data_IF_226525745357
#
_entry.id   IF_226525745357
#
_cell.length_a   1.000
_cell.length_b   1.000
_cell.length_c   1.000
_cell.angle_alpha   90.00
_cell.angle_beta   90.00
_cell.angle_gamma   90.00
#
_symmetry.space_group_name_H-M   'P 1'
#
loop_
_entity.id
_entity.type
_entity.pdbx_description
1 polymer ?
#
# COMPACT_ATOMS: atom_id res chain seq x y z
N UNK A 1 40.23 -6.82 13.13
CA UNK A 1 39.95 -5.53 12.22
C UNK A 1 38.92 -5.72 11.73
N UNK A 2 37.98 -4.39 12.00
CA UNK A 2 36.97 -4.40 11.09
C UNK A 2 37.31 -3.00 9.64
N UNK A 3 36.84 -3.56 8.62
CA UNK A 3 37.06 -2.87 7.68
C UNK A 3 36.63 -1.32 7.57
N UNK A 4 36.88 -0.34 7.18
CA UNK A 4 36.45 0.62 7.18
C UNK A 4 34.78 0.84 6.79
N UNK A 5 34.89 0.63 5.57
CA UNK A 5 33.23 0.57 4.74
C UNK A 5 32.64 0.33 5.87
N UNK A 6 32.31 -0.97 6.93
CA UNK A 6 31.33 -1.99 7.39
C UNK A 6 30.87 -0.77 8.64
N UNK A 7 31.76 0.30 8.88
CA UNK A 7 31.39 0.89 10.11
C UNK A 7 30.49 2.30 9.67
N UNK A 8 29.76 2.63 8.16
CA UNK A 8 29.76 3.51 8.14
C UNK A 8 28.13 2.85 7.52
N UNK A 9 28.22 1.91 6.94
CA UNK A 9 27.01 1.42 6.94
C UNK A 9 26.63 1.31 8.13
N UNK A 10 27.02 0.84 9.29
CA UNK A 10 26.74 0.99 10.78
C UNK A 10 26.26 1.86 11.39
N UNK A 11 26.87 3.47 11.16
CA UNK A 11 26.83 4.59 11.68
C UNK A 11 24.93 4.50 11.03
N UNK A 12 24.73 4.88 9.64
CA UNK A 12 23.59 5.10 9.06
C UNK A 12 22.47 4.09 9.65
N UNK A 13 22.44 3.01 9.56
CA UNK A 13 21.56 1.93 10.36
C UNK A 13 21.43 2.81 11.90
N UNK A 14 22.57 2.70 12.74
CA UNK A 14 22.44 3.07 14.08
C UNK A 14 21.67 4.28 14.06
N UNK A 15 21.67 5.41 13.43
CA UNK A 15 21.19 6.85 13.26
C UNK A 15 19.76 6.16 12.50
N UNK A 16 19.49 5.39 11.88
CA UNK A 16 18.26 5.15 11.20
C UNK A 16 17.28 4.69 12.69
N UNK A 17 17.44 3.42 13.19
CA UNK A 17 17.71 3.01 14.90
C UNK A 17 16.84 3.59 16.18
N UNK A 18 18.16 4.89 15.87
CA UNK A 18 17.76 5.94 17.09
C UNK A 18 16.78 6.93 16.74
N UNK A 19 16.67 7.30 15.67
CA UNK A 19 15.51 7.93 15.30
C UNK A 19 14.27 6.69 15.64
N UNK A 20 13.54 5.83 15.14
CA UNK A 20 12.54 5.31 15.83
C UNK A 20 12.93 4.77 17.48
N UNK A 21 13.71 5.16 17.98
CA UNK A 21 14.01 4.87 19.77
C UNK A 21 13.10 6.60 20.16
N UNK A 22 13.78 7.40 19.20
CA UNK A 22 13.04 8.92 19.89
C UNK A 22 11.48 9.03 19.08
N UNK A 23 11.48 8.61 18.17
CA UNK A 23 9.66 8.19 17.72
C UNK A 23 8.84 8.07 18.90
N UNK A 24 9.38 6.70 19.06
CA UNK A 24 8.78 5.95 19.98
C UNK A 24 8.58 6.54 21.80
N UNK A 25 9.66 7.03 21.63
CA UNK A 25 9.73 8.19 23.43
C UNK A 25 8.41 9.01 23.41
N UNK A 26 8.58 9.47 21.74
CA UNK A 26 7.63 11.15 21.75
C UNK A 26 6.27 10.22 21.38
N UNK A 27 5.96 9.91 20.50
CA UNK A 27 4.83 9.55 19.77
C UNK A 27 4.54 8.14 20.13
N UNK A 28 4.82 7.34 21.16
CA UNK A 28 4.09 5.99 21.75
C UNK A 28 3.60 5.29 20.32
N UNK A 29 4.98 4.45 19.58
CA UNK A 29 4.55 3.57 18.16
C UNK A 29 3.62 2.83 18.38
N UNK A 30 3.79 2.22 19.34
CA UNK A 30 2.90 1.13 19.85
C UNK A 30 1.40 1.54 19.83
N UNK A 31 1.59 2.53 20.32
CA UNK A 31 0.12 2.81 20.55
C UNK A 31 -0.79 3.57 19.54
N UNK A 32 0.16 4.13 18.96
CA UNK A 32 -0.05 4.70 17.40
C UNK A 32 -0.36 3.48 16.59
N UNK A 33 0.21 2.57 16.43
CA UNK A 33 0.03 1.50 15.24
C UNK A 33 -1.30 0.70 15.64
N UNK A 34 -1.46 0.48 17.14
CA UNK A 34 -2.82 -0.06 17.51
C UNK A 34 -4.01 1.30 16.72
N UNK A 35 -3.84 2.08 16.98
CA UNK A 35 -4.94 3.20 16.63
C UNK A 35 -5.04 2.75 14.82
N UNK A 36 -4.13 3.54 14.48
CA UNK A 36 -3.86 3.61 12.94
C UNK A 36 -3.90 2.24 12.03
N UNK A 37 -3.24 1.47 12.37
CA UNK A 37 -2.95 0.43 11.48
C UNK A 37 -4.47 -0.65 11.77
N UNK A 38 -5.60 0.09 10.81
CA UNK A 38 -6.64 -1.45 10.86
C UNK A 38 -6.77 -1.65 9.15
N UNK A 39 -6.04 -2.14 8.57
CA UNK A 39 -6.28 -2.36 7.30
C UNK A 39 -4.79 -2.62 6.53
N UNK A 40 -4.39 -3.20 5.73
CA UNK A 40 -3.37 -3.26 4.55
C UNK A 40 -3.15 -1.78 4.27
N UNK A 41 -4.08 -1.10 3.51
CA UNK A 41 -3.43 0.27 3.36
C UNK A 41 -3.30 1.25 4.56
N UNK A 42 -4.19 1.47 5.78
CA UNK A 42 -3.71 2.37 6.76
C UNK A 42 -2.12 1.66 7.79
N UNK A 43 -1.99 0.19 7.93
CA UNK A 43 -0.87 -0.05 8.16
C UNK A 43 0.48 0.37 6.95
N UNK A 44 0.35 0.63 5.70
CA UNK A 44 1.25 0.99 5.08
C UNK A 44 1.57 2.07 5.08
N UNK A 45 0.39 2.96 5.30
CA UNK A 45 0.78 4.58 5.09
C UNK A 45 1.13 4.63 6.79
N UNK A 46 0.63 4.23 7.83
CA UNK A 46 2.12 4.88 8.67
C UNK A 46 3.21 4.30 8.40
N UNK A 47 3.35 3.00 8.42
CA UNK A 47 4.86 2.85 7.91
C UNK A 47 5.67 3.47 7.21
N UNK A 48 4.55 4.70 6.27
CA UNK A 48 5.42 5.32 5.00
C UNK A 48 5.83 6.61 6.05
N UNK A 49 4.88 6.76 6.68
CA UNK A 49 5.60 8.23 7.77
C UNK A 49 6.57 7.51 8.74
N UNK A 50 6.65 6.65 9.40
CA UNK A 50 8.03 6.06 10.49
C UNK A 50 8.73 5.72 9.69
N UNK A 51 9.07 5.71 8.72
CA UNK A 51 10.29 5.31 8.25
C UNK A 51 10.81 6.20 6.89
N UNK A 52 9.95 6.73 6.57
CA UNK A 52 10.25 8.33 5.85
C UNK A 52 10.74 9.36 6.39
N UNK A 53 10.77 9.49 7.53
CA UNK A 53 11.12 10.07 8.79
C UNK A 53 12.88 9.95 9.37
N UNK A 54 12.81 8.46 9.70
CA UNK A 54 14.24 7.71 9.79
C UNK A 54 15.05 7.87 8.48
N UNK A 55 14.56 7.13 7.10
CA UNK A 55 15.58 7.51 6.11
C UNK A 55 15.91 9.42 5.74
N UNK A 56 14.95 10.23 6.11
CA UNK A 56 15.39 11.48 6.01
C UNK A 56 16.39 12.28 7.15
N UNK A 57 16.05 11.25 7.64
CA UNK A 57 17.14 11.94 8.56
C UNK A 57 18.61 11.44 8.73
N UNK A 58 18.77 10.08 8.19
CA UNK A 58 19.97 9.46 7.79
C UNK A 58 20.46 9.93 6.62
N UNK A 59 19.76 10.51 5.54
CA UNK A 59 20.47 10.96 4.89
C UNK A 59 20.81 12.19 4.85
N UNK A 60 20.28 13.07 5.45
CA UNK A 60 20.74 14.23 6.12
C UNK A 60 22.38 14.03 6.95
N UNK A 61 22.01 12.99 7.77
CA UNK A 61 23.19 12.74 8.77
C UNK A 61 24.16 11.88 7.60
N UNK A 62 24.18 11.37 6.67
CA UNK A 62 24.95 11.29 5.20
C UNK A 62 25.74 12.35 4.77
N UNK A 63 25.10 13.29 4.41
CA UNK A 63 25.43 14.54 3.40
C UNK A 63 26.14 15.23 4.68
N UNK A 64 25.88 15.41 5.98
CA UNK A 64 26.57 16.08 7.07
C UNK A 64 28.13 15.42 6.92
N UNK A 65 27.84 14.31 7.77
CA UNK A 65 28.97 13.23 7.63
C UNK A 65 29.97 13.73 6.02
N UNK A 66 29.60 13.63 5.56
CA UNK A 66 30.62 13.95 3.81
C UNK A 66 31.03 15.25 3.61
N UNK A 67 30.33 15.99 4.01
CA UNK A 67 30.68 17.13 4.21
C UNK A 67 31.66 17.58 4.58
N UNK A 68 31.65 16.99 6.54
CA UNK A 68 32.70 17.57 7.35
C UNK A 68 33.89 16.60 7.12
N UNK A 69 33.99 15.65 6.47
CA UNK A 69 34.70 14.30 6.71
C UNK A 69 35.80 13.75 5.31
N UNK A 70 35.26 14.63 4.35
CA UNK A 70 35.44 14.24 3.08
C UNK A 70 35.28 12.53 2.36
N UNK A 71 34.79 11.83 3.29
CA UNK A 71 34.54 10.43 2.57
C UNK A 71 33.16 10.16 2.45
N UNK A 72 33.41 9.73 1.14
CA UNK A 72 31.86 9.08 0.94
C UNK A 72 31.19 7.85 1.55
N UNK A 73 30.02 7.77 2.24
CA UNK A 73 29.46 6.70 2.48
C UNK A 73 29.47 5.74 0.93
N UNK A 74 30.49 4.87 1.79
CA UNK A 74 30.18 3.36 -0.01
C UNK A 74 28.84 2.64 0.47
N UNK A 75 27.79 3.18 0.09
CA UNK A 75 26.91 2.54 -0.07
C UNK A 75 27.13 0.84 -0.31
N UNK A 76 27.43 -0.10 0.41
CA UNK A 76 27.68 -1.51 0.30
C UNK A 76 26.27 -1.77 0.45
N UNK A 77 25.64 -1.97 -1.18
CA UNK A 77 24.14 -2.69 -1.01
C UNK A 77 24.75 -3.99 -0.20
N UNK A 78 24.01 -4.29 0.55
CA UNK A 78 23.94 -4.97 1.64
C UNK A 78 24.26 -6.55 0.87
N UNK A 79 25.14 -7.49 1.36
CA UNK A 79 25.95 -8.76 0.72
C UNK A 79 24.40 -9.46 0.56
N UNK A 80 24.82 -10.39 -0.59
CA UNK A 80 23.54 -11.36 -1.14
C UNK A 80 23.30 -12.26 -0.04
N UNK A 81 21.74 -11.63 0.18
CA UNK A 81 20.99 -12.21 1.06
C UNK A 81 20.07 -13.11 0.07
N UNK A 82 21.03 -14.69 -0.02
CA UNK A 82 20.32 -15.60 -0.78
C UNK A 82 18.86 -16.09 -0.29
N UNK A 83 18.10 -15.28 0.49
CA UNK A 83 16.52 -15.38 0.46
C UNK A 83 16.22 -14.73 -1.37
N UNK A 84 15.73 -15.42 -1.82
CA UNK A 84 14.65 -14.67 -3.06
C UNK A 84 13.12 -13.92 -1.94
N UNK A 85 13.78 -12.57 -1.67
CA UNK A 85 12.74 -11.83 -1.16
C UNK A 85 11.33 -11.83 -2.43
N UNK A 86 10.13 -12.05 -2.38
CA UNK A 86 9.49 -12.41 -3.41
C UNK A 86 9.10 -10.62 -3.31
N UNK A 87 9.45 -10.52 -4.62
CA UNK A 87 9.21 -8.88 -5.46
C UNK A 87 7.92 -8.22 -4.63
N UNK A 88 7.19 -8.82 -4.64
CA UNK A 88 6.08 -7.60 -3.88
C UNK A 88 6.60 -7.30 -2.43
N UNK A 89 7.12 -8.25 -1.72
CA UNK A 89 7.68 -7.78 -0.30
C UNK A 89 8.71 -6.51 -0.07
N UNK A 90 9.52 -6.74 -1.67
CA UNK A 90 10.34 -5.38 -2.07
C UNK A 90 10.28 -4.65 -2.25
N UNK A 91 8.50 -4.54 -3.06
CA UNK A 91 8.06 -3.24 -3.65
C UNK A 91 7.20 -2.37 -2.54
N UNK A 92 6.78 -3.99 -1.27
CA UNK A 92 5.99 -3.02 -0.11
C UNK A 92 7.07 -2.14 0.60
N UNK A 93 8.10 -2.77 1.04
CA UNK A 93 9.64 -2.33 1.56
C UNK A 93 9.57 -0.42 0.78
N UNK A 94 9.97 -0.58 -0.60
CA UNK A 94 10.22 0.74 -1.27
C UNK A 94 9.45 1.42 -1.07
N UNK A 95 7.74 0.98 -0.65
CA UNK A 95 6.88 2.07 -0.43
C UNK A 95 7.57 2.84 1.26
N UNK A 96 7.38 2.24 2.01
CA UNK A 96 8.03 2.75 3.24
C UNK A 96 9.09 3.88 3.33
N UNK A 97 9.98 3.07 2.93
CA UNK A 97 11.17 3.74 2.90
C UNK A 97 11.54 5.25 1.85
N UNK A 98 10.93 4.22 0.66
CA UNK A 98 10.78 5.57 -0.55
C UNK A 98 10.06 6.69 -0.82
N UNK A 99 8.87 5.99 -1.00
CA UNK A 99 7.53 6.90 -0.59
C UNK A 99 7.17 7.73 0.53
N UNK A 100 7.60 7.22 1.21
CA UNK A 100 7.70 7.61 3.08
C UNK A 100 8.19 8.54 3.14
N UNK A 101 9.70 8.59 2.63
CA UNK A 101 10.60 9.56 2.34
C UNK A 101 10.59 10.80 2.05
N UNK A 102 9.82 11.08 0.70
CA UNK A 102 8.93 11.83 -0.28
C UNK A 102 7.85 12.47 0.52
N UNK A 103 7.44 12.07 0.64
CA UNK A 103 6.13 12.55 2.38
C UNK A 103 6.86 12.97 3.13
N UNK A 104 7.77 12.55 3.76
CA UNK A 104 8.45 13.29 5.33
C UNK A 104 8.95 14.30 4.87
N UNK A 105 9.73 14.38 3.83
CA UNK A 105 10.49 15.56 3.16
C UNK A 105 9.22 16.57 2.70
N UNK A 106 8.01 16.41 2.24
CA UNK A 106 7.18 17.39 1.96
C UNK A 106 6.60 18.09 2.86
N UNK A 107 6.45 17.36 4.20
CA UNK A 107 5.70 18.00 5.13
C UNK A 107 6.94 19.01 5.97
N UNK A 108 8.36 18.86 5.82
CA UNK A 108 9.37 19.57 6.34
C UNK A 108 9.28 20.20 5.18
N UNK A 109 9.10 20.45 3.85
CA UNK A 109 9.35 21.74 3.36
C UNK A 109 8.25 22.45 3.37
N UNK A 110 7.03 21.92 3.87
CA UNK A 110 5.55 23.09 4.13
C UNK A 110 5.99 23.37 5.30
N UNK A 111 6.63 23.17 6.55
CA UNK A 111 6.67 23.49 7.74
C UNK A 111 7.01 23.05 9.22
N UNK A 112 8.45 22.39 8.63
CA UNK A 112 9.50 21.91 9.25
C UNK A 112 9.24 20.91 10.03
N UNK A 113 9.74 20.81 11.14
CA UNK A 113 9.86 19.97 12.14
C UNK A 113 8.61 19.71 12.50
N UNK A 114 7.91 20.76 13.00
CA UNK A 114 6.26 20.95 13.73
C UNK A 114 5.67 19.61 12.54
N UNK A 115 5.26 20.84 11.11
CA UNK A 115 5.10 19.62 10.31
C UNK A 115 4.64 18.03 10.28
N UNK A 116 6.26 17.73 10.60
CA UNK A 116 6.08 16.34 10.85
C UNK A 116 5.54 15.36 12.02
N UNK A 117 5.52 16.42 12.98
CA UNK A 117 5.12 16.07 14.37
C UNK A 117 3.69 16.49 14.19
N UNK A 118 3.36 17.16 13.95
CA UNK A 118 1.40 17.03 13.60
C UNK A 118 1.15 15.57 12.59
N UNK A 119 2.40 15.46 11.67
CA UNK A 119 1.76 13.94 10.97
C UNK A 119 2.05 12.90 11.78
N UNK A 120 2.41 12.81 12.94
CA UNK A 120 2.27 11.72 13.95
C UNK A 120 1.01 11.73 15.05
N UNK A 121 1.01 13.21 14.85
CA UNK A 121 -0.03 13.19 15.79
C UNK A 121 -1.48 12.98 15.35
N UNK A 122 -1.34 13.13 13.54
CA UNK A 122 -2.79 12.72 12.81
C UNK A 122 -2.20 11.98 11.33
N UNK A 123 -1.73 10.91 12.17
CA UNK A 123 -0.88 9.92 11.31
C UNK A 123 -2.10 10.09 9.89
N UNK A 124 -1.34 9.70 8.81
CA UNK A 124 -1.64 9.36 7.58
C UNK A 124 -2.61 7.89 7.74
N UNK A 125 -4.16 7.98 6.75
CA UNK A 125 -4.75 6.66 6.76
C UNK A 125 -4.74 5.76 5.63
N UNK A 126 -4.27 6.25 4.80
CA UNK A 126 -4.56 5.78 3.27
C UNK A 126 -2.88 6.19 2.20
N UNK A 127 -2.73 4.58 1.62
CA UNK A 127 -1.77 5.06 0.97
C UNK A 127 -1.72 6.44 -0.14
N UNK A 128 -2.88 6.61 -0.61
CA UNK A 128 -3.21 7.67 -1.41
C UNK A 128 -2.48 9.39 -0.42
N UNK A 129 -2.90 9.25 0.46
CA UNK A 129 -2.28 10.80 1.42
C UNK A 129 -0.96 10.43 1.68
N UNK A 130 -0.46 9.37 1.27
CA UNK A 130 1.56 9.36 1.01
C UNK A 130 1.56 9.93 -0.09
N UNK A 131 0.92 9.17 -1.82
CA UNK A 131 1.10 9.48 -2.70
C UNK A 131 1.08 10.72 -3.33
N UNK A 132 -0.27 11.11 -3.00
CA UNK A 132 -0.89 12.29 -3.63
C UNK A 132 -0.75 13.72 -2.69
N UNK A 133 0.09 14.71 -3.60
CA UNK A 133 0.85 15.89 -3.03
C UNK A 133 -0.30 16.69 -1.69
N UNK A 134 -1.54 16.64 -2.90
CA UNK A 134 -2.69 17.43 -1.84
C UNK A 134 -3.41 16.78 -0.86
N UNK A 135 -3.53 15.45 -0.84
CA UNK A 135 -4.53 14.86 -0.05
C UNK A 135 -4.07 14.76 1.25
N UNK A 136 -2.87 15.54 1.60
CA UNK A 136 -2.61 15.00 3.19
C UNK A 136 -1.51 16.31 3.27
N UNK A 137 -2.48 17.72 4.24
CA UNK A 137 -1.51 18.61 5.32
C UNK A 137 -1.92 18.56 6.50
N UNK A 138 -2.21 17.68 7.80
CA UNK A 138 -2.46 18.22 8.63
C UNK A 138 -1.96 19.46 9.63
N UNK A 139 -1.04 20.00 8.99
CA UNK A 139 -0.63 21.31 9.29
C UNK A 139 -1.95 22.33 8.79
N UNK A 140 -2.13 22.21 7.86
CA UNK A 140 -3.22 23.03 6.84
C UNK A 140 -4.60 22.63 6.83
N UNK A 141 -4.84 21.44 7.78
CA UNK A 141 -6.37 20.91 7.80
C UNK A 141 -6.57 20.47 6.73
N UNK A 142 -5.76 20.10 5.37
CA UNK A 142 -6.08 19.03 4.49
C UNK A 142 -6.17 17.71 4.53
N UNK A 143 -7.07 16.72 4.97
CA UNK A 143 -7.00 15.61 5.32
C UNK A 143 -8.18 14.45 4.40
N UNK A 144 -7.30 13.87 2.89
CA UNK A 144 -8.28 13.02 2.62
C UNK A 144 -8.92 12.11 3.26
N UNK A 145 -10.28 11.92 2.91
CA UNK A 145 -11.07 11.13 3.28
C UNK A 145 -11.79 9.77 2.35
N UNK A 146 -10.82 8.78 3.00
CA UNK A 146 -11.40 8.03 1.88
C UNK A 146 -13.02 7.39 2.04
N UNK A 147 -13.81 7.08 0.76
CA UNK A 147 -15.15 6.19 1.02
C UNK A 147 -14.86 5.46 1.59
N UNK A 148 -15.59 5.12 2.55
CA UNK A 148 -16.09 4.22 3.57
C UNK A 148 -17.20 3.35 2.69
N UNK A 149 -16.76 2.27 2.27
CA UNK A 149 -17.57 1.10 1.78
C UNK A 149 -17.58 -0.02 2.82
N UNK A 150 -18.84 -0.67 2.16
CA UNK A 150 -19.29 -1.53 3.12
C UNK A 150 -19.39 -2.38 2.00
N UNK A 151 -18.72 -4.07 2.31
CA UNK A 151 -19.24 -4.93 1.91
C UNK A 151 -20.63 -5.70 2.14
N UNK A 152 -21.58 -5.77 1.48
CA UNK A 152 -23.00 -6.00 1.25
C UNK A 152 -22.94 -7.55 2.21
N UNK A 153 -23.18 -7.01 3.54
CA UNK A 153 -23.48 -8.86 4.15
C UNK A 153 -24.51 -8.74 4.26
N UNK A 154 -24.65 -10.25 3.42
CA UNK A 154 -26.16 -11.26 3.34
C UNK A 154 -26.83 -11.73 4.43
N UNK A 155 -28.15 -11.39 4.63
CA UNK A 155 -28.85 -11.64 6.45
C UNK A 155 -28.08 -13.23 6.59
N UNK A 156 -27.88 -13.14 7.89
CA UNK A 156 -27.36 -14.69 8.81
C UNK A 156 -28.10 -15.69 7.67
N UNK A 157 -29.28 -15.61 7.63
CA UNK A 157 -30.74 -16.68 7.23
C UNK A 157 -30.03 -17.39 6.07
N UNK A 158 -28.98 -16.75 5.00
CA UNK A 158 -28.55 -17.01 4.09
C UNK A 158 -27.12 -18.23 4.52
N UNK A 159 -26.50 -18.22 5.76
CA UNK A 159 -25.67 -19.12 6.03
C UNK A 159 -23.99 -18.29 5.61
N UNK A 160 -24.26 -16.98 5.47
CA UNK A 160 -23.00 -16.30 4.93
C UNK A 160 -22.14 -15.66 6.41
N UNK A 161 -21.00 -15.83 6.26
CA UNK A 161 -20.36 -15.50 7.88
C UNK A 161 -18.72 -14.77 6.97
N UNK A 162 -18.89 -13.29 7.67
CA UNK A 162 -17.43 -12.54 7.40
C UNK A 162 -16.62 -13.38 8.45
N UNK A 163 -15.41 -13.59 7.72
CA UNK A 163 -13.93 -13.97 8.08
C UNK A 163 -12.81 -13.20 8.44
N UNK A 164 -13.07 -12.39 7.26
CA UNK A 164 -11.32 -11.50 7.18
C UNK A 164 -12.38 -10.28 6.15
N UNK A 165 -11.71 -8.58 6.68
CA UNK A 165 -11.89 -7.68 5.91
C UNK A 165 -10.74 -6.84 5.94
N UNK A 166 -10.45 -6.24 4.74
CA UNK A 166 -9.66 -5.56 4.51
C UNK A 166 -10.19 -3.91 3.50
N UNK A 167 -8.76 -3.40 3.70
CA UNK A 167 -8.79 -2.16 2.61
C UNK A 167 -7.26 -2.21 1.96
N UNK A 168 -7.45 -2.36 0.61
CA UNK A 168 -5.95 -3.09 -0.40
C UNK A 168 -5.35 -1.79 -0.62
N UNK A 169 -6.14 -0.71 -0.58
CA UNK A 169 -5.62 0.84 -1.02
C UNK A 169 -5.03 1.59 -2.60
N UNK A 170 -4.60 2.21 -2.97
CA UNK A 170 -4.27 3.01 -3.64
C UNK A 170 -2.79 2.16 -4.22
N UNK A 171 -1.86 2.34 -3.17
CA UNK A 171 -0.35 1.67 -3.58
C UNK A 171 -0.94 0.31 -4.39
N UNK A 172 -1.62 -0.93 -3.19
CA UNK A 172 -1.55 -2.63 -3.40
C UNK A 172 -2.10 -2.64 -5.12
N UNK A 173 -3.21 -1.53 -5.08
CA UNK A 173 -4.36 -1.60 -6.73
C UNK A 173 -3.02 -0.98 -7.80
N UNK A 174 -2.09 -0.08 -7.19
CA UNK A 174 -1.45 0.14 -8.49
C UNK A 174 0.32 -0.81 -8.43
N UNK A 175 0.37 -2.08 -7.75
CA UNK A 175 1.15 -2.77 -7.80
C UNK A 175 0.40 -4.15 -8.65
N UNK A 176 -1.01 -4.47 -8.45
CA UNK A 176 -1.62 -5.05 -8.78
C UNK A 176 -1.62 -4.79 -10.56
N UNK A 177 -1.68 -3.81 -10.57
CA UNK A 177 -2.30 -3.22 -12.19
C UNK A 177 -0.60 -3.29 -12.88
N UNK A 178 0.28 -2.54 -12.35
CA UNK A 178 1.77 -3.18 -13.01
C UNK A 178 2.24 -4.40 -13.90
N UNK A 179 1.06 -5.26 -13.39
CA UNK A 179 1.50 -6.52 -13.83
C UNK A 179 0.57 -6.75 -15.30
N UNK A 180 0.29 -5.51 -15.63
CA UNK A 180 -0.23 -5.50 -17.22
C UNK A 180 1.23 -5.46 -18.07
N UNK A 181 2.28 -5.01 -17.50
CA UNK A 181 3.23 -4.65 -18.22
C UNK A 181 3.33 -3.14 -18.39
N UNK A 182 2.65 -2.70 -18.35
CA UNK A 182 2.54 -1.06 -18.57
C UNK A 182 2.43 -0.18 -17.24
N UNK A 183 3.70 0.53 -16.75
CA UNK A 183 3.76 0.98 -15.41
C UNK A 183 3.41 2.30 -15.26
N UNK A 184 3.05 2.64 -16.07
CA UNK A 184 2.54 4.65 -16.20
C UNK A 184 0.89 4.05 -16.47
N UNK A 185 0.12 3.50 -17.44
CA UNK A 185 -0.79 3.04 -16.84
C UNK A 185 -1.48 2.60 -15.73
N UNK A 186 -0.47 1.49 -14.66
CA UNK A 186 -0.89 1.36 -13.57
C UNK A 186 -0.70 2.45 -12.66
N UNK A 187 -0.30 3.77 -12.71
CA UNK A 187 0.11 4.84 -12.33
C UNK A 187 -1.12 5.64 -12.25
N UNK A 188 -1.47 6.17 -13.48
CA UNK A 188 -3.11 6.70 -14.00
C UNK A 188 -4.10 5.24 -13.32
N UNK A 189 -3.80 4.50 -13.34
CA UNK A 189 -5.32 3.83 -13.05
C UNK A 189 -5.76 4.28 -11.65
N UNK A 190 -4.65 3.68 -11.05
CA UNK A 190 -4.71 3.68 -9.60
C UNK A 190 -5.11 5.55 -8.94
N UNK A 191 -4.76 6.12 -9.53
CA UNK A 191 -4.64 7.50 -8.85
C UNK A 191 -6.22 7.70 -8.91
N UNK A 192 -6.95 6.90 -9.24
CA UNK A 192 -8.26 7.72 -9.49
C UNK A 192 -8.87 6.59 -8.01
N UNK A 193 -7.91 6.26 -7.52
CA UNK A 193 -8.79 5.25 -6.44
C UNK A 193 -9.36 6.82 -5.28
N UNK A 194 -10.46 6.01 -4.45
CA UNK A 194 -11.11 6.84 -3.38
C UNK A 194 -11.66 5.94 -2.20
N UNK A 195 -11.36 4.82 -2.36
CA UNK A 195 -11.62 4.07 -1.07
C UNK A 195 -11.98 2.20 -1.91
N UNK A 196 -11.63 1.03 -1.04
CA UNK A 196 -11.86 -0.37 -1.30
C UNK A 196 -11.99 -0.81 -0.03
N UNK A 197 -13.45 -1.69 -0.11
CA UNK A 197 -13.21 -2.54 0.91
C UNK A 197 -13.18 -4.30 0.61
N UNK A 198 -12.65 -5.10 0.87
CA UNK A 198 -12.24 -6.76 0.64
C UNK A 198 -13.40 -7.28 1.94
N UNK A 199 -13.95 -8.42 1.50
CA UNK A 199 -14.62 -9.19 2.65
C UNK A 199 -14.55 -10.50 2.22
N UNK A 200 -13.84 -11.45 3.15
CA UNK A 200 -13.35 -12.86 2.80
C UNK A 200 -14.85 -13.40 3.56
N UNK A 201 -15.41 -14.26 3.03
CA UNK A 201 -16.88 -15.06 3.48
C UNK A 201 -16.78 -16.92 3.38
N UNK A 202 -17.39 -16.89 4.27
CA UNK A 202 -17.73 -18.35 4.37
C UNK A 202 -19.48 -18.73 3.93
N UNK A 203 -19.70 -19.03 3.13
CA UNK A 203 -20.76 -18.87 2.33
C UNK A 203 -21.22 -20.78 1.79
N UNK A 204 -22.31 -21.13 2.42
CA UNK A 204 -22.90 -22.81 2.03
C UNK A 204 -21.57 -23.57 1.81
N UNK A 205 -20.52 -23.47 3.06
CA UNK A 205 -18.94 -24.16 3.16
C UNK A 205 -18.08 -23.87 2.39
N UNK A 206 -18.35 -23.17 1.24
CA UNK A 206 -17.21 -22.69 -0.16
C UNK A 206 -17.19 -21.30 0.78
N UNK A 207 -15.56 -20.95 0.64
CA UNK A 207 -14.82 -19.31 0.87
C UNK A 207 -15.60 -18.56 -0.71
N UNK A 208 -15.89 -17.62 -0.25
CA UNK A 208 -16.08 -16.47 -1.35
C UNK A 208 -15.54 -14.66 -1.21
N UNK A 209 -14.79 -14.45 -1.75
CA UNK A 209 -14.33 -12.84 -1.38
C UNK A 209 -15.27 -11.82 -2.29
N UNK A 210 -15.46 -11.12 -1.83
CA UNK A 210 -16.06 -9.71 -2.22
C UNK A 210 -14.93 -8.77 -2.08
N UNK A 211 -14.73 -7.99 -3.25
CA UNK A 211 -14.15 -6.92 -2.91
C UNK A 211 -14.50 -5.38 -4.19
N UNK A 212 -15.61 -4.63 -3.14
CA UNK A 212 -15.86 -2.97 -3.64
C UNK A 212 -14.70 -2.03 -3.83
N UNK A 213 -14.81 -1.85 -4.42
CA UNK A 213 -13.71 -0.10 -4.81
C UNK A 213 -14.37 1.40 -5.41
N UNK A 214 -13.95 2.08 -4.91
CA UNK A 214 -14.77 3.52 -5.45
C UNK A 214 -13.89 4.29 -6.08
N UNK A 215 -13.90 5.09 -6.69
CA UNK A 215 -12.85 5.70 -7.76
C UNK A 215 -13.49 7.16 -7.53
N UNK A 216 -12.58 8.06 -8.47
CA UNK A 216 -12.85 9.56 -8.00
C UNK A 216 -13.86 10.17 -9.14
N UNK A 217 -13.66 9.24 -10.00
CA UNK A 217 -14.96 9.16 -11.58
C UNK A 217 -15.30 7.87 -12.27
N UNK A 218 -16.35 8.44 -13.06
CA UNK A 218 -16.52 6.68 -13.51
C UNK A 218 -15.48 6.46 -14.65
N UNK A 219 -14.41 7.67 -14.86
CA UNK A 219 -13.27 7.42 -16.34
C UNK A 219 -12.31 6.75 -15.64
N UNK A 220 -12.14 7.27 -14.11
CA UNK A 220 -11.42 6.35 -13.02
C UNK A 220 -11.68 4.50 -12.96
N UNK A 221 -12.42 4.36 -12.43
CA UNK A 221 -13.04 3.28 -12.24
C UNK A 221 -13.24 2.34 -13.59
N UNK A 222 -13.49 2.60 -15.06
CA UNK A 222 -13.37 2.71 -16.25
C UNK A 222 -12.29 1.69 -16.44
N UNK A 223 -11.13 3.12 -16.65
CA UNK A 223 -9.36 2.37 -16.33
C UNK A 223 -9.37 1.54 -15.65
N UNK A 224 -9.11 1.89 -14.24
CA UNK A 224 -9.45 0.13 -13.81
C UNK A 224 -9.69 -1.02 -13.87
N UNK A 225 -11.30 -0.92 -14.74
CA UNK A 225 -11.68 -2.50 -15.00
C UNK A 225 -11.40 -2.81 -15.87
N UNK A 226 -10.43 -1.80 -17.40
CA UNK A 226 -10.16 -2.51 -18.38
C UNK A 226 -8.71 -2.98 -18.44
N UNK A 227 -7.78 -2.41 -17.70
CA UNK A 227 -6.80 -2.60 -17.43
C UNK A 227 -6.97 -3.95 -16.05
N UNK A 228 -7.60 -4.01 -15.77
CA UNK A 228 -7.45 -5.28 -14.93
C UNK A 228 -8.21 -6.47 -15.95
N UNK A 229 -9.31 -6.47 -17.05
CA UNK A 229 -9.04 -7.21 -17.89
C UNK A 229 -8.38 -7.42 -18.41
N UNK A 230 -7.65 -6.82 -19.18
CA UNK A 230 -6.17 -7.03 -20.09
C UNK A 230 -5.42 -7.48 -19.25
N UNK A 231 -5.06 -7.68 -17.58
CA UNK A 231 -4.01 -8.23 -17.11
C UNK A 231 -4.75 -10.01 -17.54
N UNK A 232 -6.00 -10.04 -17.20
CA UNK A 232 -6.13 -11.58 -17.08
C UNK A 232 -6.54 -12.10 -18.70
N UNK A 233 -6.93 -11.37 -19.04
CA UNK A 233 -6.84 -11.59 -21.06
C UNK A 233 -6.00 -11.90 -21.59
N UNK A 234 -4.73 -10.67 -21.14
CA UNK A 234 -3.46 -10.63 -22.39
C UNK A 234 -2.22 -11.51 -21.52
N UNK A 235 -1.98 -10.92 -20.16
CA UNK A 235 -1.08 -11.72 -19.36
C UNK A 235 -1.04 -12.96 -18.63
N UNK A 236 -2.35 -13.32 -17.80
CA UNK A 236 -2.71 -14.45 -17.60
C UNK A 236 -2.98 -15.76 -18.83
N UNK A 237 -3.88 -14.65 -19.88
CA UNK A 237 -3.99 -15.90 -21.24
C UNK A 237 -5.30 -16.57 -20.33
N UNK A 238 -6.32 -16.15 -19.58
CA UNK A 238 -7.59 -17.00 -18.97
C UNK A 238 -8.71 -16.11 -20.09
N UNK A 239 -8.95 -17.66 -20.57
CA UNK A 239 -10.81 -16.86 -21.37
C UNK A 239 -11.45 -15.93 -20.43
N UNK A 240 -11.76 -15.05 -21.09
CA UNK A 240 -12.92 -13.98 -20.48
C UNK A 240 -14.00 -14.11 -21.30
N UNK A 241 -15.23 -14.51 -21.17
CA UNK A 241 -16.57 -13.80 -21.08
C UNK A 241 -16.62 -12.68 -21.03
N UNK A 242 -16.93 -11.40 -21.26
CA UNK A 242 -17.21 -10.15 -21.31
C UNK A 242 -18.23 -9.56 -22.13
N UNK A 243 -18.74 -8.33 -21.40
CA UNK A 243 -19.78 -6.99 -22.03
C UNK A 243 -18.84 -5.92 -21.43
N UNK A 244 -19.41 -5.19 -22.00
CA UNK A 244 -18.63 -3.21 -21.68
C UNK A 244 -18.73 -3.31 -20.22
N UNK A 245 -19.37 -3.92 -19.45
CA UNK A 245 -19.45 -3.50 -17.91
C UNK A 245 -19.39 -4.68 -17.27
N UNK A 246 -18.84 -5.93 -17.90
CA UNK A 246 -18.75 -7.50 -16.78
C UNK A 246 -17.55 -8.46 -17.45
N UNK A 247 -16.98 -8.92 -16.82
CA UNK A 247 -16.34 -10.39 -17.23
C UNK A 247 -16.10 -11.14 -16.07
N UNK A 248 -15.67 -12.36 -16.66
CA UNK A 248 -15.74 -13.71 -16.15
C UNK A 248 -14.58 -14.34 -16.52
N UNK A 249 -13.99 -14.75 -15.13
CA UNK A 249 -12.58 -15.44 -15.14
C UNK A 249 -13.01 -17.13 -14.90
N UNK A 250 -12.41 -18.36 -15.27
CA UNK A 250 -13.28 -19.65 -14.91
C UNK A 250 -12.35 -20.43 -14.19
N UNK A 251 -10.82 -20.21 -14.64
CA UNK A 251 -10.05 -20.88 -14.23
C UNK A 251 -9.42 -21.00 -12.99
N UNK A 252 -9.53 -20.08 -12.28
CA UNK A 252 -9.03 -19.46 -10.73
C UNK A 252 -10.31 -19.55 -9.90
N UNK A 253 -11.19 -20.60 -9.85
CA UNK A 253 -12.67 -20.15 -9.12
C UNK A 253 -13.52 -19.30 -10.46
N UNK A 254 -14.61 -19.20 -10.04
CA UNK A 254 -15.43 -18.18 -10.66
C UNK A 254 -15.50 -16.83 -10.01
N UNK A 255 -14.02 -15.94 -11.00
CA UNK A 255 -14.11 -14.58 -10.28
C UNK A 255 -14.82 -13.45 -11.81
N UNK A 256 -15.68 -13.15 -10.82
CA UNK A 256 -16.65 -12.04 -11.59
C UNK A 256 -16.53 -10.84 -11.56
N UNK A 257 -16.07 -9.56 -12.38
CA UNK A 257 -15.86 -7.96 -12.18
C UNK A 257 -17.03 -7.81 -12.83
N UNK A 258 -17.89 -6.30 -11.75
CA UNK A 258 -18.92 -5.68 -12.53
C UNK A 258 -18.17 -4.18 -12.13
N UNK A 259 -18.69 -3.61 -13.82
CA UNK A 259 -18.55 -1.80 -13.33
C UNK A 259 -19.96 -1.88 -13.58
N UNK A 260 -20.66 -1.02 -12.77
CA UNK A 260 -22.12 -0.43 -13.30
C UNK A 260 -22.17 0.93 -13.98
N UNK A 261 -23.09 0.52 -15.19
CA UNK A 261 -23.01 2.22 -15.50
C UNK A 261 -23.50 2.99 -15.03
N UNK A 262 -22.56 3.89 -15.31
CA UNK A 262 -22.82 5.65 -14.28
C UNK A 262 -22.60 5.86 -12.97
N UNK A 263 -21.95 4.42 -12.77
CA UNK A 263 -21.59 3.99 -11.40
C UNK A 263 -19.57 4.73 -11.02
N UNK A 264 -18.77 5.37 -10.10
CA UNK A 264 -17.83 5.30 -9.75
C UNK A 264 -17.32 3.99 -9.27
N UNK A 265 -18.00 3.03 -9.30
CA UNK A 265 -17.85 1.70 -7.97
C UNK A 265 -17.51 0.67 -9.46
N UNK A 266 -16.38 -0.09 -8.72
CA UNK A 266 -15.86 -1.89 -9.46
C UNK A 266 -16.57 -2.37 -8.41
N UNK A 267 -17.21 -3.90 -8.85
CA UNK A 267 -17.06 -5.02 -7.71
C UNK A 267 -16.91 -6.59 -8.40
N UNK A 268 -15.61 -6.70 -7.54
CA UNK A 268 -15.21 -8.12 -7.91
C UNK A 268 -15.64 -9.61 -7.15
N UNK A 269 -16.00 -10.58 -7.69
CA UNK A 269 -16.61 -11.47 -6.49
C UNK A 269 -15.90 -12.35 -7.24
N UNK A 270 -15.10 -13.77 -6.33
CA UNK A 270 -14.67 -14.63 -6.82
C UNK A 270 -15.17 -15.76 -5.78
N UNK A 271 -15.33 -16.70 -6.18
CA UNK A 271 -16.10 -17.63 -5.62
C UNK A 271 -15.36 -19.19 -5.93
N UNK A 272 -15.46 -20.23 -5.04
CA UNK A 272 -14.98 -21.71 -5.51
C UNK A 272 -13.42 -21.82 -5.72
N UNK A 273 -12.93 -20.61 -5.20
CA UNK A 273 -11.45 -21.16 -4.82
C UNK A 273 -10.84 -21.53 -3.94
N UNK A 274 -9.75 -22.40 -4.09
CA UNK A 274 -9.26 -23.40 -3.00
C UNK A 274 -7.90 -22.63 -3.01
N UNK A 275 -7.58 -22.21 -1.62
CA UNK A 275 -5.92 -22.17 -0.98
C UNK A 275 -5.59 -23.05 -0.45
N UNK A 276 -5.29 -24.02 -1.03
CA UNK A 276 -4.20 -24.98 -0.27
C UNK A 276 -2.90 -24.27 0.53
N UNK A 277 -3.16 -23.69 1.72
CA UNK A 277 -2.27 -22.99 2.54
C UNK A 277 -1.53 -24.50 2.75
N UNK A 278 -0.58 -24.67 2.08
CA UNK A 278 0.24 -25.74 2.49
C UNK A 278 0.63 -25.33 3.77
N UNK A 279 0.40 -26.53 4.55
CA UNK A 279 0.71 -26.32 6.17
C UNK A 279 1.86 -26.29 5.99
N UNK A 280 2.60 -25.15 6.87
CA UNK A 280 3.84 -25.22 7.31
C UNK A 280 4.20 -26.03 8.39
N UNK A 281 4.42 -26.74 8.15
CA UNK A 281 5.30 -28.00 8.88
C UNK A 281 6.55 -27.68 9.11
#
# INVERSE_FOLDING_TARGET
IVLPSWKQTSKRILVHELVHALQDQRFNLSDLDKKTCRSTDSCMALAALTEGDAVLIDEEYAKFHRAASGEEDKIETGQDYRCEIPEVLTLQGNFAYGFGKLFVKRQKDMGGNEAINEAFMHPPKSTREILQKNDYSAYKGALFRSEILTVEEAPSSIGRKLLYEDTFGQYTIRLMLARSGNQEKAILAAKGWKGDRLGLFKENGDLVMHWKTSWNTYSDAKEFFDLLRDIYSNQLQIPISHQASYFKVENIGYLSVELRQSQKHVVLKLKRFNFELADAS
#
